data_IF_836159192543
#
_entry.id   IF_836159192543
#
_cell.length_a   1.000
_cell.length_b   1.000
_cell.length_c   1.000
_cell.angle_alpha   90.00
_cell.angle_beta   90.00
_cell.angle_gamma   90.00
#
_symmetry.space_group_name_H-M   'P 1'
#
loop_
_entity.id
_entity.type
_entity.pdbx_description
1 polymer ?
#
# COMPACT_ATOMS: atom_id res chain seq x y z
N UNK A 1 15.01 -14.46 -7.77
CA UNK A 1 14.56 -13.76 -8.90
C UNK A 1 15.61 -14.40 -10.18
N UNK A 2 15.31 -14.91 -10.75
CA UNK A 2 15.84 -15.47 -12.01
C UNK A 2 15.63 -14.81 -12.74
N UNK A 3 16.64 -13.52 -13.30
CA UNK A 3 16.07 -12.56 -14.03
C UNK A 3 17.21 -13.41 -15.10
N UNK A 4 16.80 -13.96 -16.16
CA UNK A 4 17.43 -14.88 -17.13
C UNK A 4 16.86 -14.19 -18.30
N UNK A 5 17.17 -14.23 -19.90
CA UNK A 5 16.75 -13.49 -21.17
C UNK A 5 15.77 -15.01 -21.21
N UNK A 6 14.66 -14.90 -21.02
CA UNK A 6 14.05 -16.59 -21.36
C UNK A 6 13.81 -17.08 -21.89
N UNK A 7 14.90 -17.08 -23.22
CA UNK A 7 14.95 -17.79 -24.18
C UNK A 7 16.21 -18.61 -24.61
N UNK A 8 17.42 -17.87 -23.79
CA UNK A 8 18.83 -18.78 -23.82
C UNK A 8 18.64 -19.99 -23.04
N UNK A 9 19.61 -20.79 -23.52
CA UNK A 9 19.92 -22.00 -23.15
C UNK A 9 21.10 -22.60 -22.42
N UNK A 10 21.97 -21.42 -22.64
CA UNK A 10 23.21 -21.05 -22.33
C UNK A 10 24.09 -19.89 -22.00
N UNK A 11 24.45 -19.76 -20.78
CA UNK A 11 24.87 -18.48 -20.26
C UNK A 11 26.67 -18.77 -20.03
N UNK A 12 27.23 -17.32 -20.87
CA UNK A 12 28.57 -17.56 -20.70
C UNK A 12 29.44 -16.83 -19.50
N UNK A 13 29.77 -17.45 -18.77
CA UNK A 13 30.71 -17.10 -17.15
C UNK A 13 32.49 -17.13 -17.48
N UNK A 14 32.33 -16.08 -17.60
CA UNK A 14 34.02 -15.85 -18.18
C UNK A 14 34.36 -16.73 -19.26
N UNK A 15 35.48 -17.94 -18.91
CA UNK A 15 35.85 -18.86 -20.39
C UNK A 15 34.72 -19.89 -20.37
N UNK A 16 33.61 -20.35 -19.36
CA UNK A 16 33.26 -21.57 -18.98
C UNK A 16 31.43 -21.21 -19.53
N UNK A 17 30.91 -22.08 -20.64
CA UNK A 17 29.96 -21.84 -21.21
C UNK A 17 29.15 -23.15 -20.36
N UNK A 18 28.17 -21.91 -19.38
CA UNK A 18 27.07 -23.02 -18.56
C UNK A 18 26.04 -23.33 -19.57
N UNK A 19 25.27 -24.49 -19.20
CA UNK A 19 23.91 -24.84 -20.04
C UNK A 19 22.56 -24.65 -18.86
N UNK A 20 22.42 -23.56 -18.99
CA UNK A 20 21.37 -23.42 -17.29
C UNK A 20 20.23 -22.56 -18.24
N UNK A 21 19.24 -23.54 -18.56
CA UNK A 21 17.98 -22.35 -18.92
C UNK A 21 17.50 -22.60 -17.87
N UNK A 22 16.46 -20.98 -17.66
CA UNK A 22 15.72 -20.42 -16.58
C UNK A 22 14.67 -21.60 -16.27
N UNK A 23 13.59 -21.97 -17.17
CA UNK A 23 12.99 -23.06 -17.45
C UNK A 23 13.25 -24.18 -16.74
N UNK A 24 14.55 -25.05 -16.47
CA UNK A 24 14.90 -25.81 -15.91
C UNK A 24 15.37 -26.06 -14.72
N UNK A 25 15.70 -25.13 -14.20
CA UNK A 25 15.92 -24.18 -13.27
C UNK A 25 14.55 -23.95 -12.22
N UNK A 26 13.56 -22.90 -13.13
CA UNK A 26 11.73 -23.05 -12.69
C UNK A 26 11.67 -24.82 -12.72
N UNK A 27 11.83 -25.86 -13.22
CA UNK A 27 11.17 -26.68 -13.09
C UNK A 27 12.08 -27.38 -12.06
N UNK A 28 13.58 -27.55 -11.44
CA UNK A 28 14.03 -28.23 -10.65
C UNK A 28 13.69 -27.92 -8.98
N UNK A 29 13.19 -26.09 -9.02
CA UNK A 29 12.91 -25.26 -7.95
C UNK A 29 11.38 -25.75 -7.57
N UNK A 30 10.81 -26.59 -8.33
CA UNK A 30 9.33 -27.06 -8.32
C UNK A 30 9.07 -28.49 -7.78
N UNK A 31 10.14 -28.97 -8.54
CA UNK A 31 10.30 -30.97 -7.95
C UNK A 31 11.48 -31.01 -6.59
N UNK A 32 12.05 -30.17 -6.16
CA UNK A 32 12.57 -30.34 -4.96
C UNK A 32 11.89 -29.75 -3.91
N UNK A 33 10.60 -28.47 -3.83
CA UNK A 33 10.06 -28.40 -2.95
C UNK A 33 8.52 -28.64 -3.31
N UNK A 34 8.05 -29.30 -2.55
CA UNK A 34 6.62 -30.12 -2.71
C UNK A 34 5.67 -28.61 -2.04
N UNK A 35 5.52 -27.26 -2.01
CA UNK A 35 5.18 -26.72 -1.53
C UNK A 35 3.72 -26.60 -2.00
N UNK A 36 2.94 -27.17 -0.64
CA UNK A 36 1.57 -27.42 -0.81
C UNK A 36 0.57 -26.64 -1.00
N UNK A 37 0.97 -25.30 -0.71
CA UNK A 37 -0.16 -24.33 -0.13
C UNK A 37 0.46 -22.70 -0.41
N UNK A 38 -0.12 -21.76 -0.73
CA UNK A 38 0.54 -20.06 -0.57
C UNK A 38 0.80 -19.91 0.47
N UNK A 39 0.01 -20.62 1.22
CA UNK A 39 0.24 -20.46 3.27
C UNK A 39 1.87 -20.80 3.54
N UNK A 40 2.15 -21.88 3.19
CA UNK A 40 3.33 -22.31 3.26
C UNK A 40 4.77 -21.77 2.34
N UNK A 41 4.10 -20.98 1.16
CA UNK A 41 5.30 -20.01 0.54
C UNK A 41 5.29 -18.83 1.30
N UNK A 42 4.32 -18.11 1.89
CA UNK A 42 4.15 -17.18 2.77
C UNK A 42 5.01 -17.50 4.00
N UNK A 43 4.93 -18.55 4.70
CA UNK A 43 6.13 -18.75 5.53
C UNK A 43 7.45 -19.45 5.85
N UNK A 44 7.90 -19.96 4.12
CA UNK A 44 8.72 -19.75 3.65
C UNK A 44 9.60 -18.59 3.24
N UNK A 45 8.80 -17.67 3.00
CA UNK A 45 9.12 -15.75 2.54
C UNK A 45 9.78 -15.73 3.68
N UNK A 46 9.24 -15.74 4.87
CA UNK A 46 8.95 -15.07 5.88
C UNK A 46 10.07 -15.85 6.62
N UNK A 47 10.46 -16.80 6.96
CA UNK A 47 11.38 -17.42 7.86
C UNK A 47 12.91 -17.52 6.74
N UNK A 48 12.89 -16.63 5.44
CA UNK A 48 13.89 -16.54 4.50
C UNK A 48 14.63 -14.90 4.74
N UNK A 49 13.36 -13.91 4.91
CA UNK A 49 13.68 -13.02 5.69
C UNK A 49 14.18 -12.44 6.34
N UNK A 50 13.85 -13.20 7.68
CA UNK A 50 14.04 -13.48 8.88
C UNK A 50 15.45 -13.56 9.30
N UNK A 51 15.71 -14.68 8.82
CA UNK A 51 17.41 -15.20 8.90
C UNK A 51 18.13 -14.53 8.04
N UNK A 52 17.75 -13.91 6.65
CA UNK A 52 18.61 -12.91 6.00
C UNK A 52 19.27 -11.68 7.01
N UNK A 53 18.15 -11.16 7.83
CA UNK A 53 17.87 -9.99 8.48
C UNK A 53 18.67 -9.94 9.84
N UNK A 54 18.66 -11.26 10.36
CA UNK A 54 19.78 -11.94 11.91
C UNK A 54 20.90 -12.22 11.41
N UNK A 55 21.56 -13.02 9.88
CA UNK A 55 22.75 -13.41 9.83
C UNK A 55 22.81 -14.77 10.34
N UNK A 56 21.78 -15.25 10.76
CA UNK A 56 21.95 -16.73 11.07
C UNK A 56 20.22 -17.37 11.10
N UNK A 57 20.63 -19.12 10.68
CA UNK A 57 19.61 -19.51 10.61
C UNK A 57 18.32 -19.77 12.04
N UNK A 58 17.20 -19.24 11.70
CA UNK A 58 16.65 -19.35 12.55
C UNK A 58 14.94 -20.05 11.67
N UNK A 59 14.61 -21.28 12.97
CA UNK A 59 13.48 -21.83 12.44
C UNK A 59 11.89 -21.93 12.57
N UNK A 60 11.65 -20.39 12.96
CA UNK A 60 10.19 -20.17 13.10
C UNK A 60 9.45 -19.78 11.89
N UNK A 61 8.49 -20.33 12.10
CA UNK A 61 7.31 -19.87 11.04
C UNK A 61 6.06 -18.82 11.48
N UNK A 62 5.76 -17.98 10.67
CA UNK A 62 4.84 -16.74 10.50
C UNK A 62 4.40 -16.60 9.59
N UNK A 63 3.04 -16.25 10.05
CA UNK A 63 2.40 -15.85 8.73
C UNK A 63 2.10 -14.08 8.67
N UNK A 64 2.24 -13.70 9.22
CA UNK A 64 2.28 -12.09 8.96
C UNK A 64 2.84 -11.56 10.32
N UNK A 65 3.21 -9.85 10.61
CA UNK A 65 3.69 -9.19 11.55
C UNK A 65 2.52 -8.41 11.98
N UNK A 66 2.62 -8.21 13.18
CA UNK A 66 1.77 -7.43 14.23
C UNK A 66 2.70 -6.81 15.55
N UNK A 67 2.31 -5.38 15.91
CA UNK A 67 2.97 -4.80 16.92
C UNK A 67 1.61 -4.44 17.93
N UNK A 68 0.63 -4.98 17.62
CA UNK A 68 -0.94 -4.73 18.52
C UNK A 68 -1.40 -5.96 18.93
N UNK A 69 -1.38 -6.44 20.19
CA UNK A 69 -1.67 -7.54 20.77
C UNK A 69 -3.77 -7.88 20.73
N UNK A 70 -3.88 -6.80 20.26
CA UNK A 70 -5.42 -6.66 19.94
C UNK A 70 -5.77 -7.10 18.93
N UNK A 71 -5.57 -7.08 17.88
CA UNK A 71 -5.23 -7.62 16.43
C UNK A 71 -4.71 -8.72 16.07
N UNK A 72 -3.71 -8.85 17.10
CA UNK A 72 -2.58 -10.38 16.75
C UNK A 72 -3.54 -11.70 16.27
N UNK A 73 -2.93 -11.77 15.05
CA UNK A 73 -3.38 -13.71 14.73
C UNK A 73 -2.36 -14.64 15.13
N UNK A 74 -3.18 -15.53 15.78
CA UNK A 74 -2.27 -17.33 15.70
C UNK A 74 -1.40 -17.25 15.02
N UNK A 75 -0.20 -17.63 14.93
CA UNK A 75 1.11 -17.86 14.09
C UNK A 75 1.73 -16.27 13.30
N UNK A 76 1.41 -15.53 13.87
CA UNK A 76 2.30 -13.86 14.02
C UNK A 76 2.96 -13.73 14.37
N UNK A 77 4.36 -13.02 13.70
CA UNK A 77 5.29 -12.11 14.42
C UNK A 77 4.99 -11.24 15.62
N UNK A 78 5.00 -11.37 16.45
CA UNK A 78 5.15 -9.70 17.43
C UNK A 78 5.98 -9.39 17.35
N UNK A 79 6.05 -8.08 16.98
CA UNK A 79 7.18 -6.99 16.96
C UNK A 79 7.14 -5.88 18.45
N UNK A 80 7.35 -6.31 19.44
CA UNK A 80 7.55 -5.28 20.52
C UNK A 80 8.47 -3.54 20.42
N UNK A 81 7.96 -3.07 19.86
CA UNK A 81 8.28 -1.62 19.98
C UNK A 81 8.12 -0.58 20.97
N UNK A 82 9.52 0.43 21.46
CA UNK A 82 8.86 1.24 22.42
C UNK A 82 8.43 2.20 22.07
N UNK A 83 7.10 2.50 21.91
CA UNK A 83 6.42 4.25 21.74
C UNK A 83 6.77 4.96 22.48
N UNK A 84 5.97 6.52 22.42
CA UNK A 84 6.39 7.37 23.08
C UNK A 84 5.79 7.14 24.85
N UNK A 85 4.22 6.91 24.71
CA UNK A 85 3.88 6.73 26.20
C UNK A 85 3.76 5.08 26.52
N UNK A 86 4.25 4.00 25.62
CA UNK A 86 3.53 2.59 25.70
C UNK A 86 5.22 2.06 25.61
N UNK A 87 5.44 0.98 26.33
CA UNK A 87 6.88 0.22 25.88
C UNK A 87 5.98 -1.30 25.66
N UNK A 88 6.13 -1.83 23.90
CA UNK A 88 5.54 -2.85 23.58
C UNK A 88 5.71 -3.92 24.37
N UNK A 89 7.01 -4.04 24.74
CA UNK A 89 7.56 -4.88 25.94
C UNK A 89 6.77 -5.58 27.06
N UNK A 90 6.01 -5.24 27.77
CA UNK A 90 4.92 -5.25 28.85
C UNK A 90 3.49 -6.27 27.70
N UNK A 91 3.55 -6.38 26.46
CA UNK A 91 2.80 -6.84 25.66
C UNK A 91 3.44 -8.48 25.75
N UNK A 92 4.22 -8.44 25.62
CA UNK A 92 5.25 -9.65 25.27
C UNK A 92 4.54 -10.86 25.92
N UNK A 93 4.33 -11.27 26.84
CA UNK A 93 3.59 -12.39 27.57
C UNK A 93 2.28 -12.45 26.87
N UNK A 94 1.38 -11.07 26.80
CA UNK A 94 0.02 -11.46 26.01
C UNK A 94 -0.31 -12.55 25.03
N UNK A 95 1.24 -11.82 24.06
CA UNK A 95 1.42 -11.84 22.66
C UNK A 95 1.50 -13.25 22.47
N UNK A 96 2.37 -13.82 23.20
CA UNK A 96 2.58 -15.11 23.31
C UNK A 96 1.44 -16.46 23.89
N UNK A 97 0.82 -15.67 24.78
CA UNK A 97 -0.47 -16.50 25.30
C UNK A 97 -1.73 -16.34 23.88
N UNK A 98 -1.73 -15.63 23.53
CA UNK A 98 -2.64 -15.12 21.89
C UNK A 98 -1.97 -16.13 20.59
N UNK A 99 -0.73 -16.79 21.45
CA UNK A 99 -0.29 -17.86 19.94
C UNK A 99 0.86 -17.09 19.23
N UNK A 100 1.30 -16.27 19.51
CA UNK A 100 2.48 -15.63 18.63
C UNK A 100 3.25 -16.88 18.20
N UNK A 101 3.80 -16.60 16.96
CA UNK A 101 4.52 -17.39 16.51
C UNK A 101 6.64 -17.58 17.12
N UNK A 102 6.62 -16.41 17.00
CA UNK A 102 7.14 -15.85 17.68
C UNK A 102 7.66 -14.04 18.02
N UNK A 103 8.96 -13.23 18.58
CA UNK A 103 8.68 -12.04 19.17
C UNK A 103 10.25 -12.10 18.53
N UNK A 104 9.65 -10.81 18.17
CA UNK A 104 10.87 -9.43 17.95
C UNK A 104 11.11 -8.18 19.66
N UNK A 105 12.44 -8.11 19.99
CA UNK A 105 12.25 -7.06 21.25
C UNK A 105 13.99 -6.76 20.87
N UNK A 106 14.47 -5.14 21.39
CA UNK A 106 15.29 -4.62 20.81
C UNK A 106 16.04 -4.67 22.41
N UNK A 107 14.97 -5.15 23.49
CA UNK A 107 16.03 -5.92 24.99
C UNK A 107 16.14 -7.31 25.22
N UNK A 108 17.07 -7.47 25.54
CA UNK A 108 16.86 -9.14 26.10
C UNK A 108 15.84 -9.38 27.59
N UNK A 109 15.34 -10.27 27.46
CA UNK A 109 14.34 -10.18 29.14
C UNK A 109 15.00 -11.52 29.63
N UNK A 110 15.08 -11.10 30.52
CA UNK A 110 15.29 -12.02 31.64
C UNK A 110 14.97 -13.87 31.83
N UNK A 111 13.77 -14.16 31.27
CA UNK A 111 13.52 -15.39 30.90
C UNK A 111 13.94 -15.70 29.29
N UNK A 112 14.57 -16.50 29.96
CA UNK A 112 14.37 -17.25 28.45
C UNK A 112 14.18 -18.31 27.50
N UNK A 113 13.46 -17.47 26.54
CA UNK A 113 11.92 -18.17 26.01
C UNK A 113 12.49 -18.26 24.74
N UNK A 114 12.87 -19.43 24.09
CA UNK A 114 13.11 -19.80 22.89
C UNK A 114 12.63 -19.01 21.80
N UNK A 115 10.95 -18.81 21.73
CA UNK A 115 10.74 -17.76 20.82
C UNK A 115 10.75 -16.30 21.06
N UNK A 116 11.53 -16.09 21.46
CA UNK A 116 11.99 -14.50 21.59
C UNK A 116 13.35 -14.26 20.95
N UNK A 117 13.43 -13.38 20.52
CA UNK A 117 14.66 -12.80 19.50
C UNK A 117 14.74 -11.22 19.40
N UNK A 118 16.48 -11.07 20.42
CA UNK A 118 16.83 -10.24 20.56
C UNK A 118 17.00 -9.28 19.49
N UNK A 119 16.75 -8.21 18.90
CA UNK A 119 17.70 -7.52 17.65
C UNK A 119 17.97 -5.90 18.16
N UNK A 120 19.47 -5.07 17.45
CA UNK A 120 19.65 -4.14 18.08
C UNK A 120 18.46 -2.73 18.57
N UNK A 121 17.75 -3.36 17.18
CA UNK A 121 16.87 -2.03 16.98
C UNK A 121 15.52 -2.61 16.39
N UNK A 122 14.08 -2.64 17.35
CA UNK A 122 12.86 -3.17 16.38
C UNK A 122 12.36 -2.36 15.79
N UNK A 123 12.95 -1.00 15.26
CA UNK A 123 12.50 -0.27 13.97
C UNK A 123 13.12 -0.76 13.02
N UNK A 124 14.44 -0.36 12.62
CA UNK A 124 15.28 -1.03 11.86
C UNK A 124 15.12 -2.18 11.39
N UNK A 125 14.80 -3.57 12.41
CA UNK A 125 14.31 -4.65 11.88
C UNK A 125 12.86 -4.70 11.06
N UNK A 126 11.96 -3.75 11.53
CA UNK A 126 10.78 -3.39 10.47
C UNK A 126 11.08 -2.65 9.62
N UNK A 127 11.73 -2.10 9.31
CA UNK A 127 12.28 -1.17 7.97
C UNK A 127 12.85 -2.62 6.69
N UNK A 128 14.13 -3.44 7.18
CA UNK A 128 14.33 -4.07 6.77
C UNK A 128 13.79 -5.28 6.58
N UNK A 129 12.59 -5.47 7.10
CA UNK A 129 11.56 -6.88 7.35
C UNK A 129 10.89 -6.31 6.46
N UNK A 130 10.14 -5.37 6.09
CA UNK A 130 9.44 -4.67 4.84
C UNK A 130 9.98 -4.05 3.44
N UNK A 131 11.52 -3.44 3.93
CA UNK A 131 12.01 -3.70 2.26
C UNK A 131 12.66 -5.03 1.76
N UNK A 132 12.72 -6.01 2.21
CA UNK A 132 12.61 -7.16 1.87
C UNK A 132 11.38 -7.82 1.15
N UNK A 133 10.20 -7.78 1.79
CA UNK A 133 8.88 -7.90 1.52
C UNK A 133 8.58 -7.12 0.33
N UNK A 134 9.12 -6.00 0.27
CA UNK A 134 8.27 -5.47 -1.57
C UNK A 134 9.34 -5.76 -2.27
N UNK A 135 10.66 -5.58 -1.47
CA UNK A 135 11.58 -6.38 -2.94
C UNK A 135 11.11 -7.73 -4.16
N UNK A 136 10.52 -8.51 -2.69
CA UNK A 136 10.24 -9.85 -3.33
C UNK A 136 8.90 -10.21 -3.65
N UNK A 137 8.11 -8.52 -3.55
CA UNK A 137 6.46 -8.72 -4.06
C UNK A 137 6.64 -8.25 -5.25
N UNK A 138 5.32 -9.14 -6.51
CA UNK A 138 5.08 -9.35 -7.64
C UNK A 138 3.77 -7.79 -7.63
N UNK A 139 3.05 -7.55 -6.59
CA UNK A 139 1.91 -6.77 -6.72
C UNK A 139 2.15 -5.22 -7.36
N UNK A 140 1.12 -5.36 -7.77
CA UNK A 140 0.67 -3.94 -8.42
C UNK A 140 0.73 -2.77 -7.03
N UNK A 141 1.52 -1.74 -6.88
CA UNK A 141 1.56 -1.24 -5.62
C UNK A 141 1.21 0.21 -5.99
N UNK A 142 0.08 0.52 -5.21
CA UNK A 142 -0.91 1.80 -5.50
C UNK A 142 -0.51 2.89 -3.95
N UNK A 143 0.27 3.57 -4.10
CA UNK A 143 0.49 4.49 -3.00
C UNK A 143 -0.73 5.94 -3.05
N UNK A 144 -1.30 6.32 -2.16
CA UNK A 144 -2.34 7.31 -1.74
C UNK A 144 -1.43 8.12 -0.94
N UNK A 145 -1.70 9.49 -1.45
CA UNK A 145 -1.31 10.81 -0.49
C UNK A 145 -2.25 11.92 -0.66
N UNK A 146 -2.50 13.03 0.50
CA UNK A 146 -3.16 14.05 -0.31
C UNK A 146 -3.49 14.88 0.84
N UNK A 147 -4.05 15.92 0.99
CA UNK A 147 -4.56 16.18 2.71
C UNK A 147 -5.39 16.49 3.05
N UNK A 148 -6.80 15.95 2.15
CA UNK A 148 -8.14 15.03 2.43
C UNK A 148 -8.20 14.02 1.50
N UNK A 149 -9.25 12.75 1.93
CA UNK A 149 -9.47 11.96 1.31
C UNK A 149 -8.51 10.70 1.06
N UNK A 150 -7.36 10.41 1.55
CA UNK A 150 -6.73 9.22 1.19
C UNK A 150 -7.23 7.88 1.76
N UNK A 151 -7.37 8.20 3.01
CA UNK A 151 -7.78 6.69 4.09
C UNK A 151 -9.09 6.40 2.80
N UNK A 152 -10.27 7.32 2.80
CA UNK A 152 -12.04 6.62 1.86
C UNK A 152 -11.14 6.07 0.70
N UNK A 153 -10.18 7.07 -0.35
CA UNK A 153 -9.97 6.71 -1.02
C UNK A 153 -8.98 5.13 -1.21
N UNK A 154 -8.33 5.10 -0.56
CA UNK A 154 -7.50 3.87 -0.26
C UNK A 154 -8.47 2.91 0.05
N UNK A 155 -9.62 2.65 0.79
CA UNK A 155 -10.52 1.69 1.18
C UNK A 155 -11.09 1.64 -0.23
N UNK A 156 -11.86 2.66 -0.81
CA UNK A 156 -12.04 2.11 -2.46
C UNK A 156 -11.72 1.76 -3.30
N UNK A 157 -10.50 1.61 -3.78
CA UNK A 157 -9.25 1.28 -4.33
C UNK A 157 -9.22 -0.21 -4.01
N UNK A 158 -9.07 -0.29 -2.51
CA UNK A 158 -8.92 -1.37 -2.03
C UNK A 158 -10.75 -2.73 -2.33
N UNK A 159 -11.58 -2.08 -1.88
CA UNK A 159 -12.43 -3.14 -2.38
C UNK A 159 -12.99 -3.31 -3.81
N UNK A 160 -12.36 -2.27 -4.58
CA UNK A 160 -12.64 -2.62 -5.72
C UNK A 160 -11.48 -3.88 -6.07
N UNK A 161 -10.33 -3.41 -6.32
CA UNK A 161 -9.45 -4.40 -6.37
C UNK A 161 -9.00 -5.96 -6.19
N UNK A 162 -10.04 -5.97 -4.85
CA UNK A 162 -10.42 -7.49 -4.40
C UNK A 162 -11.18 -8.01 -4.97
N UNK A 163 -11.92 -7.70 -6.11
CA UNK A 163 -12.61 -8.26 -6.96
C UNK A 163 -11.86 -9.14 -8.24
N UNK A 164 -10.34 -8.43 -8.21
CA UNK A 164 -9.66 -8.83 -9.41
C UNK A 164 -8.16 -9.34 -8.98
N UNK A 165 -8.22 -9.66 -7.67
CA UNK A 165 -6.90 -10.47 -7.34
C UNK A 165 -6.89 -9.69 -5.70
N UNK A 166 -5.95 -10.93 -4.93
CA UNK A 166 -5.79 -11.06 -3.76
C UNK A 166 -4.99 -9.20 -3.44
N UNK A 167 -5.30 -8.76 -2.25
CA UNK A 167 -4.77 -7.21 -2.30
C UNK A 167 -4.47 -6.67 -0.66
N UNK A 168 -2.69 -6.46 -1.04
CA UNK A 168 -2.66 -6.19 0.29
C UNK A 168 -3.05 -4.66 0.80
N UNK A 169 -3.19 -3.96 2.00
CA UNK A 169 -3.40 -2.55 2.18
C UNK A 169 -3.11 -2.31 3.63
N UNK A 170 -3.10 -0.91 3.47
CA UNK A 170 -2.47 -0.19 5.02
C UNK A 170 -3.72 -0.23 5.40
N UNK A 171 -3.73 -0.98 6.82
CA UNK A 171 -5.09 -1.03 7.93
C UNK A 171 -5.32 0.30 8.69
N UNK A 172 -6.53 0.85 8.59
CA UNK A 172 -7.06 2.41 9.25
C UNK A 172 -6.23 3.37 9.30
N UNK A 173 -5.76 3.97 9.64
CA UNK A 173 -4.83 4.80 8.56
C UNK A 173 -3.04 5.12 9.02
N UNK A 174 -2.39 3.61 8.96
CA UNK A 174 -1.29 3.40 8.95
C UNK A 174 -0.25 3.99 7.83
N UNK A 175 -0.45 5.15 8.38
CA UNK A 175 0.09 6.02 7.06
C UNK A 175 1.59 6.62 7.64
N UNK A 176 1.90 6.25 8.96
CA UNK A 176 2.73 6.20 8.97
C UNK A 176 4.13 6.10 9.26
N UNK A 177 5.67 6.33 9.54
CA UNK A 177 7.14 5.90 9.73
C UNK A 177 6.91 3.95 10.37
N UNK A 178 5.72 3.79 11.26
CA UNK A 178 5.65 2.43 11.76
C UNK A 178 4.34 1.90 10.93
N UNK A 179 3.15 2.60 10.52
CA UNK A 179 2.15 2.15 9.55
C UNK A 179 2.54 1.78 8.30
N UNK A 180 3.58 2.33 8.01
CA UNK A 180 3.42 1.89 6.36
C UNK A 180 4.48 0.78 6.33
N UNK A 181 5.23 0.86 7.03
CA UNK A 181 6.53 -0.75 7.15
C UNK A 181 5.69 -1.83 7.73
N UNK A 182 4.62 -2.33 8.16
CA UNK A 182 3.90 -2.97 9.38
C UNK A 182 3.03 -3.16 8.17
N UNK A 183 2.24 -2.43 7.15
CA UNK A 183 1.62 -2.50 5.86
C UNK A 183 2.45 -3.60 4.78
N UNK A 184 3.69 -2.87 4.71
CA UNK A 184 4.27 -3.58 3.47
C UNK A 184 5.17 -4.78 4.08
N UNK A 185 4.81 -5.12 5.38
CA UNK A 185 5.37 -6.59 6.09
C UNK A 185 4.25 -7.39 6.02
N UNK A 186 2.98 -7.50 5.94
CA UNK A 186 2.19 -8.41 5.99
C UNK A 186 2.25 -8.61 4.01
N UNK A 187 2.48 -7.89 3.00
CA UNK A 187 2.51 -8.52 1.58
C UNK A 187 2.89 -9.79 1.51
N UNK A 188 2.06 -10.73 1.01
CA UNK A 188 1.67 -11.86 0.53
C UNK A 188 2.73 -12.38 -0.89
N UNK A 189 2.95 -13.24 -1.29
CA UNK A 189 3.62 -14.11 -2.04
C UNK A 189 2.69 -13.85 -3.08
N UNK A 190 1.23 -13.90 -3.08
CA UNK A 190 -0.03 -14.43 -4.27
C UNK A 190 -0.56 -13.05 -4.00
N UNK A 191 -0.37 -12.29 -3.55
CA UNK A 191 -0.93 -10.60 -3.72
C UNK A 191 -0.77 -10.05 -5.03
N UNK A 192 -2.09 -9.56 -5.70
CA UNK A 192 -2.20 -9.21 -7.21
C UNK A 192 -1.89 -7.37 -6.88
N UNK A 193 -1.95 -6.78 -6.30
CA UNK A 193 -2.65 -5.61 -5.44
C UNK A 193 -1.67 -5.29 -4.27
N UNK A 194 -1.21 -4.26 -4.11
CA UNK A 194 -1.38 -3.06 -2.84
C UNK A 194 -1.40 -2.06 -2.76
N UNK A 195 -2.17 -2.02 -1.84
CA UNK A 195 -2.72 -0.04 -1.53
C UNK A 195 -2.10 0.56 0.23
N UNK A 196 -1.59 1.34 -0.30
CA UNK A 196 -0.70 2.21 0.72
C UNK A 196 -1.27 3.05 0.85
N UNK A 197 -1.67 3.65 2.11
CA UNK A 197 -1.60 5.53 2.22
C UNK A 197 -0.11 6.13 3.21
N UNK A 198 -0.09 7.22 2.18
CA UNK A 198 1.22 8.06 3.01
C UNK A 198 0.70 9.64 3.51
N UNK A 199 0.84 9.58 5.22
CA UNK A 199 0.99 10.47 5.51
C UNK A 199 2.15 11.70 5.74
N UNK A 200 1.77 12.49 6.20
CA UNK A 200 2.87 13.60 6.94
C UNK A 200 2.59 14.58 7.78
N UNK A 201 3.27 14.86 8.88
CA UNK A 201 3.32 15.80 9.58
C UNK A 201 4.48 16.63 9.27
N UNK A 202 5.54 16.37 8.78
CA UNK A 202 6.83 17.53 8.04
C UNK A 202 7.42 16.81 6.62
N UNK A 203 8.07 17.92 6.06
CA UNK A 203 8.63 17.87 5.08
C UNK A 203 9.60 16.59 5.12
N UNK A 204 10.12 15.60 3.71
CA UNK A 204 10.71 14.49 3.72
C UNK A 204 10.13 13.22 4.26
N UNK A 205 9.33 13.02 5.25
CA UNK A 205 8.41 11.96 5.68
C UNK A 205 7.94 11.09 4.46
N UNK A 206 6.85 12.00 3.60
CA UNK A 206 6.60 11.20 2.71
C UNK A 206 7.79 10.63 1.73
N UNK A 207 8.66 11.35 0.80
CA UNK A 207 9.89 10.92 0.70
C UNK A 207 10.54 9.79 1.31
N UNK A 208 11.05 9.82 2.39
CA UNK A 208 11.15 8.16 3.22
C UNK A 208 10.20 7.01 2.76
N UNK A 209 8.81 7.55 3.60
CA UNK A 209 7.60 6.04 3.10
C UNK A 209 8.04 5.74 2.21
N UNK A 210 7.63 6.68 0.99
CA UNK A 210 7.58 6.23 -0.39
C UNK A 210 8.47 5.95 -1.38
N UNK A 211 9.61 6.09 -0.86
CA UNK A 211 11.00 5.04 -0.77
C UNK A 211 11.32 3.92 -0.33
N UNK A 212 10.51 3.20 0.77
CA UNK A 212 10.28 2.23 0.61
C UNK A 212 8.86 1.22 -0.05
N UNK A 213 8.31 2.43 0.13
CA UNK A 213 7.12 1.15 -0.83
C UNK A 213 6.99 1.00 -2.18
N UNK A 214 8.27 1.94 -3.23
CA UNK A 214 8.26 2.02 -4.31
C UNK A 214 7.03 1.89 -5.26
N UNK A 215 6.25 2.62 -5.57
CA UNK A 215 4.86 2.28 -6.04
C UNK A 215 4.85 2.37 -7.27
N UNK A 216 4.16 1.82 -8.16
CA UNK A 216 3.93 1.77 -9.83
C UNK A 216 3.05 3.05 -10.18
N UNK A 217 1.93 3.02 -9.22
CA UNK A 217 1.02 4.25 -9.25
C UNK A 217 0.96 5.32 -8.03
N UNK A 218 1.35 6.18 -8.09
CA UNK A 218 1.15 7.24 -7.36
C UNK A 218 -0.33 8.34 -7.60
N UNK A 219 -1.00 8.32 -6.05
CA UNK A 219 -2.14 9.30 -6.07
C UNK A 219 -2.14 10.47 -5.21
N UNK A 220 -2.08 11.51 -5.63
CA UNK A 220 -1.84 12.78 -4.94
C UNK A 220 -3.89 13.38 -4.99
N UNK A 221 -4.63 13.07 -3.32
CA UNK A 221 -6.00 13.50 -3.76
C UNK A 221 -6.58 14.81 -3.82
N UNK A 222 -5.62 15.45 -3.40
CA UNK A 222 -5.61 17.57 -3.35
C UNK A 222 -4.37 18.28 -2.23
N UNK A 223 -4.61 19.25 -2.16
CA UNK A 223 -3.23 19.99 -1.46
C UNK A 223 -4.41 20.81 -1.09
N UNK A 224 -4.38 21.21 0.37
CA UNK A 224 -4.81 22.23 0.88
C UNK A 224 -3.91 22.35 2.22
N UNK A 225 -4.50 22.60 3.77
CA UNK A 225 -4.13 23.56 4.49
C UNK A 225 -3.71 22.57 5.88
N UNK A 226 -3.75 20.83 5.56
CA UNK A 226 -3.90 20.13 6.31
C UNK A 226 -2.38 19.69 7.00
N UNK A 227 -2.07 20.21 8.17
CA UNK A 227 -0.69 20.37 8.87
C UNK A 227 0.17 21.60 8.33
N UNK A 228 -0.86 22.72 8.27
CA UNK A 228 -0.50 23.88 7.93
C UNK A 228 0.49 24.42 9.52
N UNK A 229 -0.09 24.26 10.09
CA UNK A 229 0.68 24.48 11.73
C UNK A 229 2.44 24.04 11.69
N UNK A 230 2.91 22.81 10.78
CA UNK A 230 4.12 22.76 10.04
C UNK A 230 4.88 23.06 9.40
N UNK A 231 4.10 23.63 8.65
CA UNK A 231 4.70 23.97 6.94
C UNK A 231 4.80 25.94 6.88
N UNK A 232 5.77 26.38 6.13
CA UNK A 232 5.83 28.20 6.14
C UNK A 232 4.08 28.28 5.51
N UNK A 233 3.64 28.01 4.51
CA UNK A 233 2.83 27.78 3.36
C UNK A 233 1.99 26.51 2.53
N UNK A 234 0.76 26.32 1.94
CA UNK A 234 0.30 25.89 1.19
C UNK A 234 1.25 25.28 0.37
N UNK A 235 2.24 25.92 -0.51
CA UNK A 235 2.83 25.69 -1.17
C UNK A 235 3.97 24.60 -0.54
N UNK A 236 4.35 24.46 0.94
CA UNK A 236 5.53 23.93 1.36
C UNK A 236 4.72 22.30 1.31
N UNK A 237 3.41 22.57 1.60
CA UNK A 237 2.78 21.21 1.94
C UNK A 237 2.81 20.80 0.24
N UNK A 238 2.72 21.44 -1.09
CA UNK A 238 2.45 20.63 -1.72
C UNK A 238 3.87 20.25 -2.52
N UNK A 239 5.19 20.92 -2.03
CA UNK A 239 5.88 20.07 -2.22
C UNK A 239 6.64 18.75 -1.24
N UNK A 240 5.93 19.48 -0.18
CA UNK A 240 6.20 17.87 0.91
C UNK A 240 5.03 16.50 0.04
N UNK A 241 3.87 16.86 -0.11
CA UNK A 241 2.78 15.53 -0.92
C UNK A 241 3.74 15.34 -2.11
N UNK A 242 4.43 16.41 -2.95
CA UNK A 242 5.09 15.81 -4.25
C UNK A 242 6.34 14.80 -4.16
N UNK A 243 6.78 14.83 -2.91
CA UNK A 243 7.77 13.89 -2.53
C UNK A 243 7.31 12.46 -3.04
N UNK A 244 6.46 12.26 -3.21
CA UNK A 244 5.75 10.49 -3.49
C UNK A 244 6.31 10.26 -4.96
N UNK A 245 6.13 11.14 -6.10
CA UNK A 245 6.49 11.20 -7.48
C UNK A 245 8.04 10.78 -7.58
N UNK A 246 8.82 11.23 -6.56
CA UNK A 246 10.18 10.90 -6.64
C UNK A 246 11.18 9.70 -6.44
N UNK A 247 9.36 8.66 -5.82
CA UNK A 247 9.66 7.06 -5.32
C UNK A 247 8.93 6.10 -6.38
N UNK A 248 8.07 6.44 -7.49
CA UNK A 248 7.09 6.14 -8.50
C UNK A 248 8.38 5.27 -9.37
N UNK A 249 7.71 4.03 -8.85
CA UNK A 249 9.08 3.16 -10.39
C UNK A 249 9.04 3.83 -12.00
N UNK A 250 10.25 3.64 -11.82
CA UNK A 250 10.41 3.63 -13.86
C UNK A 250 9.13 3.71 -14.76
N UNK A 251 8.77 3.90 -15.43
CA UNK A 251 7.58 3.80 -16.26
C UNK A 251 6.08 3.73 -15.93
N UNK A 252 6.32 4.37 -13.73
CA UNK A 252 4.85 4.27 -13.27
C UNK A 252 4.20 5.85 -13.89
N UNK A 253 3.10 5.43 -12.92
CA UNK A 253 1.95 6.55 -13.30
C UNK A 253 1.73 7.32 -12.25
N UNK A 254 1.62 8.22 -12.49
CA UNK A 254 0.81 9.57 -11.18
C UNK A 254 -0.45 9.94 -11.26
N UNK A 255 -1.09 10.18 -10.60
CA UNK A 255 -2.62 10.63 -10.80
C UNK A 255 -2.94 11.32 -10.25
N UNK A 256 -3.51 12.41 -11.04
CA UNK A 256 -3.35 13.68 -10.15
C UNK A 256 -4.99 14.61 -10.67
N UNK A 257 -5.38 15.16 -9.58
CA UNK A 257 -6.36 16.09 -9.68
C UNK A 257 -6.15 17.13 -10.17
N UNK A 258 -6.81 17.63 -11.77
CA UNK A 258 -6.47 18.59 -12.18
C UNK A 258 -6.80 19.96 -12.38
N UNK A 259 -8.25 20.03 -11.19
CA UNK A 259 -8.91 21.03 -10.46
C UNK A 259 -8.06 21.51 -9.68
N UNK A 260 -7.15 21.08 -8.69
CA UNK A 260 -6.20 21.46 -7.72
C UNK A 260 -5.46 22.78 -8.05
N UNK A 261 -5.10 23.23 -7.49
CA UNK A 261 -4.78 25.10 -7.81
C UNK A 261 -2.95 24.91 -7.91
N UNK A 262 -2.26 23.53 -7.54
CA UNK A 262 -1.21 22.70 -7.74
C UNK A 262 -0.81 21.82 -8.75
N UNK A 263 -1.16 21.68 -9.57
CA UNK A 263 -2.03 20.80 -10.74
C UNK A 263 -0.58 20.62 -12.09
N UNK A 264 -0.51 22.41 -12.06
CA UNK A 264 1.11 22.53 -12.74
C UNK A 264 2.41 22.41 -12.62
N UNK A 265 2.46 22.65 -11.00
CA UNK A 265 3.68 22.20 -10.06
C UNK A 265 3.73 20.55 -10.00
N UNK A 266 2.76 20.07 -9.81
CA UNK A 266 2.83 18.86 -9.46
C UNK A 266 3.13 18.13 -11.00
N UNK A 267 2.21 18.47 -12.16
CA UNK A 267 2.82 18.13 -13.29
C UNK A 267 4.27 18.27 -13.65
N UNK A 268 4.37 19.61 -13.97
CA UNK A 268 6.05 19.65 -14.25
C UNK A 268 6.88 19.21 -13.19
N UNK A 269 6.78 18.89 -12.57
CA UNK A 269 8.03 17.57 -10.88
C UNK A 269 8.02 15.74 -12.16
N UNK A 270 6.31 15.52 -12.34
CA UNK A 270 6.16 14.41 -13.08
C UNK A 270 6.93 14.66 -13.85
N UNK A 271 6.84 15.25 -15.52
CA UNK A 271 7.74 15.42 -16.28
C UNK A 271 9.19 14.93 -16.21
N UNK A 272 9.27 15.94 -15.04
CA UNK A 272 11.01 15.73 -14.95
C UNK A 272 11.38 14.16 -14.35
N UNK A 273 10.54 13.57 -13.47
CA UNK A 273 10.69 12.37 -13.42
C UNK A 273 10.40 10.90 -14.78
N UNK A 274 10.39 11.60 -15.19
CA UNK A 274 9.74 10.79 -16.67
C UNK A 274 8.77 9.98 -16.49
N UNK A 275 7.17 10.30 -15.83
CA UNK A 275 6.30 9.46 -15.88
C UNK A 275 5.02 9.56 -16.21
N UNK A 276 4.31 8.64 -16.76
CA UNK A 276 2.88 9.10 -16.70
C UNK A 276 1.98 9.78 -16.22
N UNK A 277 1.20 10.77 -16.85
CA UNK A 277 0.46 11.63 -15.80
C UNK A 277 -0.97 11.56 -16.41
N UNK A 278 -1.54 10.61 -15.29
CA UNK A 278 -3.34 10.68 -15.13
C UNK A 278 -3.97 11.50 -14.90
N UNK A 279 -4.91 12.29 -15.38
CA UNK A 279 -5.84 13.14 -14.38
C UNK A 279 -6.79 12.95 -14.83
N UNK A 280 -7.49 13.82 -13.56
CA UNK A 280 -9.10 13.44 -13.32
C UNK A 280 -9.50 15.03 -12.52
N UNK A 281 -11.11 15.15 -13.03
CA UNK A 281 -11.31 16.43 -12.19
C UNK A 281 -12.73 17.11 -13.35
N UNK A 282 -12.93 17.88 -12.99
CA UNK A 282 -14.07 18.94 -13.79
C UNK A 282 -13.42 19.61 -15.32
N UNK A 283 -12.33 19.57 -15.05
CA UNK A 283 -11.47 20.31 -15.87
C UNK A 283 -11.86 20.02 -17.07
N UNK A 284 -11.64 20.28 -18.41
CA UNK A 284 -12.02 19.68 -19.69
C UNK A 284 -10.99 19.27 -20.06
N UNK A 285 -9.94 19.43 -19.93
CA UNK A 285 -8.42 18.42 -20.30
C UNK A 285 -8.35 17.54 -19.46
N UNK A 286 -9.48 17.18 -18.60
CA UNK A 286 -8.85 15.81 -17.74
C UNK A 286 -9.37 14.68 -18.55
N UNK A 287 -8.38 13.94 -18.26
CA UNK A 287 -8.40 11.72 -18.83
C UNK A 287 -10.05 11.40 -18.58
N UNK A 288 -9.91 11.69 -17.00
CA UNK A 288 -11.43 11.27 -16.90
C UNK A 288 -12.38 12.75 -16.19
N UNK A 289 -13.36 13.08 -16.67
CA UNK A 289 -14.23 14.42 -16.88
C UNK A 289 -15.16 14.28 -16.80
N UNK A 290 -15.86 14.94 -15.66
CA UNK A 290 -17.54 14.73 -15.13
C UNK A 290 -17.88 15.60 -16.15
N UNK A 291 -19.15 15.05 -17.05
CA UNK A 291 -20.15 15.77 -17.72
C UNK A 291 -21.43 16.44 -17.22
N UNK A 292 -21.99 15.50 -16.73
CA UNK A 292 -23.05 15.59 -15.16
C UNK A 292 -23.22 14.76 -14.05
N UNK A 293 -23.83 15.67 -13.17
CA UNK A 293 -24.63 14.94 -12.22
C UNK A 293 -25.80 15.03 -12.25
N UNK A 294 -26.40 14.10 -11.63
CA UNK A 294 -27.88 13.98 -11.74
C UNK A 294 -28.50 13.18 -9.92
N UNK A 295 -28.89 14.04 -9.12
CA UNK A 295 -29.54 13.25 -8.04
C UNK A 295 -30.45 12.99 -8.31
N UNK A 296 -30.69 11.51 -7.64
CA UNK A 296 -31.98 10.40 -7.87
C UNK A 296 -32.31 9.78 -6.15
N UNK A 297 -32.92 10.65 -5.25
CA UNK A 297 -33.33 10.23 -4.14
C UNK A 297 -31.58 10.24 -3.33
N UNK A 298 -31.50 9.44 -2.63
CA UNK A 298 -30.47 8.90 -1.82
C UNK A 298 -29.23 8.40 -2.88
N UNK A 299 -29.06 8.39 -3.99
CA UNK A 299 -27.74 8.49 -4.80
C UNK A 299 -28.05 9.05 -5.90
N UNK A 300 -26.64 9.77 -6.25
CA UNK A 300 -26.48 10.40 -7.62
C UNK A 300 -26.03 9.69 -8.90
N UNK A 301 -26.53 10.31 -9.72
CA UNK A 301 -26.14 9.68 -11.15
C UNK A 301 -24.62 10.12 -11.31
N UNK A 302 -23.71 9.91 -12.15
CA UNK A 302 -22.32 10.65 -12.89
C UNK A 302 -22.19 10.38 -13.97
N UNK A 303 -22.19 11.12 -14.79
CA UNK A 303 -22.11 11.03 -16.16
C UNK A 303 -20.45 11.72 -16.59
N UNK A 304 -19.91 10.84 -16.97
CA UNK A 304 -18.18 10.85 -17.29
C UNK A 304 -17.73 10.74 -18.49
N UNK A 305 -16.73 11.15 -18.86
CA UNK A 305 -16.13 10.96 -20.02
C UNK A 305 -14.87 10.37 -19.79
N UNK A 306 -14.40 9.02 -20.46
CA UNK A 306 -13.63 8.37 -20.59
C UNK A 306 -12.64 8.14 -21.30
N UNK A 307 -11.69 8.26 -21.84
CA UNK A 307 -10.88 7.95 -23.60
C UNK A 307 -12.13 8.23 -24.44
N UNK A 308 -12.83 9.48 -24.52
CA UNK A 308 -14.00 9.46 -25.32
C UNK A 308 -15.13 8.79 -25.31
N UNK A 309 -15.20 8.14 -24.67
CA UNK A 309 -16.71 7.63 -24.12
C UNK A 309 -17.05 7.75 -22.76
N UNK A 310 -18.68 7.93 -23.09
CA UNK A 310 -19.07 8.39 -22.39
C UNK A 310 -19.43 6.91 -20.99
N UNK A 311 -19.33 7.23 -19.51
CA UNK A 311 -19.58 6.26 -19.10
C UNK A 311 -20.53 6.94 -17.58
N UNK A 312 -21.27 6.11 -17.02
CA UNK A 312 -22.55 6.43 -16.15
C UNK A 312 -22.17 5.52 -15.04
N UNK A 313 -22.43 6.31 -13.72
CA UNK A 313 -21.89 5.48 -12.40
C UNK A 313 -23.03 5.66 -10.92
N UNK A 314 -23.82 4.98 -10.50
CA UNK A 314 -24.33 5.46 -9.45
C UNK A 314 -23.47 5.32 -8.00
N UNK A 315 -23.43 6.26 -7.53
CA UNK A 315 -22.47 6.66 -6.04
C UNK A 315 -24.19 6.72 -4.96
N UNK A 316 -23.44 6.49 -3.55
CA UNK A 316 -24.45 7.32 -2.62
C UNK A 316 -22.93 7.49 -1.61
N UNK A 317 -23.33 9.32 -1.36
CA UNK A 317 -22.30 9.81 -0.17
C UNK A 317 -20.68 9.43 -0.29
N UNK A 318 -20.51 9.57 -1.58
CA UNK A 318 -18.80 9.10 -1.96
C UNK A 318 -18.96 10.46 -2.27
N UNK A 319 -17.45 11.29 -2.28
CA UNK A 319 -16.49 12.31 -2.52
C UNK A 319 -16.73 11.86 -3.90
N UNK A 320 -16.70 12.70 -5.04
CA UNK A 320 -16.78 12.75 -6.47
C UNK A 320 -15.38 12.47 -6.96
N UNK A 321 -14.20 13.20 -5.99
CA UNK A 321 -13.21 13.21 -6.39
C UNK A 321 -12.72 12.12 -6.24
N UNK A 322 -12.74 11.23 -5.13
CA UNK A 322 -12.68 10.14 -5.08
C UNK A 322 -12.87 8.81 -5.63
N UNK A 323 -14.07 9.19 -5.86
CA UNK A 323 -14.75 8.44 -7.19
C UNK A 323 -13.79 8.32 -8.28
N UNK A 324 -13.44 9.97 -9.40
CA UNK A 324 -12.70 9.96 -10.39
C UNK A 324 -11.43 9.41 -10.03
N UNK A 325 -10.75 9.90 -8.79
CA UNK A 325 -8.84 8.78 -8.66
C UNK A 325 -9.04 7.65 -8.65
N UNK A 326 -10.49 6.59 -8.18
CA UNK A 326 -10.53 5.40 -8.04
C UNK A 326 -10.34 4.71 -9.35
N UNK A 327 -11.21 5.58 -10.27
CA UNK A 327 -11.70 4.90 -11.98
C UNK A 327 -10.13 5.45 -12.28
N UNK A 328 -9.76 6.36 -12.08
CA UNK A 328 -8.22 6.44 -12.65
C UNK A 328 -7.59 5.17 -12.65
N UNK A 329 -7.44 5.01 -11.19
CA UNK A 329 -6.41 3.71 -11.08
C UNK A 329 -7.13 2.41 -11.95
N UNK A 330 -8.20 2.36 -11.74
CA UNK A 330 -8.41 1.15 -12.36
C UNK A 330 -8.30 1.47 -14.23
N UNK A 331 -8.48 2.75 -14.63
CA UNK A 331 -7.60 2.89 -16.05
C UNK A 331 -6.54 2.41 -16.43
N UNK A 332 -5.65 3.11 -15.71
CA UNK A 332 -4.14 2.83 -15.37
C UNK A 332 -3.74 1.49 -15.38
N UNK A 333 -4.51 0.55 -14.66
CA UNK A 333 -4.23 -0.88 -14.36
C UNK A 333 -4.68 -1.66 -15.22
N UNK A 334 -5.90 -1.04 -16.32
CA UNK A 334 -6.37 -1.54 -17.62
C UNK A 334 -7.97 -2.26 -17.20
N UNK A 335 -8.35 -1.78 -15.80
CA UNK A 335 -9.48 -2.86 -15.39
C UNK A 335 -10.61 -2.19 -15.74
N UNK A 336 -11.78 -2.82 -16.73
CA UNK A 336 -12.94 -2.65 -16.90
C UNK A 336 -13.78 -2.38 -15.78
N UNK A 337 -13.86 -1.06 -15.52
CA UNK A 337 -15.10 -0.29 -14.52
C UNK A 337 -16.68 -1.06 -14.67
N UNK A 338 -16.90 -1.67 -16.26
CA UNK A 338 -18.37 -2.53 -16.21
C UNK A 338 -18.87 -3.50 -15.06
N UNK A 339 -17.60 -3.82 -15.17
CA UNK A 339 -17.66 -5.14 -14.04
C UNK A 339 -17.43 -4.93 -12.65
N UNK A 340 -17.49 -3.65 -12.04
CA UNK A 340 -17.87 -2.81 -10.67
C UNK A 340 -18.27 -2.35 -10.56
N UNK A 341 -19.33 -1.68 -11.20
CA UNK A 341 -19.99 -0.44 -11.23
C UNK A 341 -21.23 -0.27 -10.09
N UNK A 342 -21.88 -1.36 -9.87
CA UNK A 342 -22.57 -1.75 -8.73
C UNK A 342 -22.08 -1.60 -7.69
N UNK A 343 -20.68 -1.61 -7.29
CA UNK A 343 -19.73 -1.83 -5.92
C UNK A 343 -19.26 -0.10 -5.55
N UNK A 344 -19.72 0.78 -6.30
CA UNK A 344 -19.16 1.98 -5.77
C UNK A 344 -20.82 2.50 -5.72
N UNK A 345 -21.91 1.88 -5.44
CA UNK A 345 -23.27 2.25 -5.28
C UNK A 345 -23.35 1.87 -3.48
N UNK A 346 -22.76 0.76 -3.86
CA UNK A 346 -22.69 0.10 -2.21
C UNK A 346 -21.80 0.00 -1.40
N UNK A 347 -21.00 0.74 -1.79
CA UNK A 347 -19.69 1.41 -0.87
C UNK A 347 -19.87 2.60 0.25
N UNK A 348 -19.83 1.35 1.67
CA UNK A 348 -20.15 2.71 2.65
C UNK A 348 -18.46 3.31 2.60
N UNK A 349 -18.57 4.56 3.12
CA UNK A 349 -17.50 5.39 3.89
C UNK A 349 -16.69 5.00 5.08
N UNK A 350 -15.80 4.86 5.74
CA UNK A 350 -15.29 4.66 7.29
C UNK A 350 -15.97 5.19 7.91
N UNK A 351 -15.89 5.09 9.18
CA UNK A 351 -16.73 5.35 10.53
C UNK A 351 -15.94 7.10 10.82
N UNK A 352 -16.79 7.95 10.14
CA UNK A 352 -15.91 9.44 10.96
C UNK A 352 -15.76 9.96 9.81
N UNK A 353 -15.59 9.43 8.81
CA UNK A 353 -15.59 9.91 7.05
C UNK A 353 -16.79 9.89 6.63
N UNK A 354 -17.24 11.05 6.46
CA UNK A 354 -18.34 11.84 5.43
C UNK A 354 -19.67 10.87 5.51
N UNK A 355 -19.88 9.81 6.61
CA UNK A 355 -21.16 9.04 6.81
C UNK A 355 -21.93 10.52 7.17
N UNK A 356 -23.57 10.81 6.79
CA UNK A 356 -24.35 11.74 7.20
C UNK A 356 -24.93 11.03 8.27
N UNK A 357 -25.15 11.31 9.38
CA UNK A 357 -25.61 10.72 10.73
C UNK A 357 -27.42 11.94 10.91
N UNK A 358 -28.00 11.55 10.57
CA UNK A 358 -29.41 11.97 11.08
C UNK A 358 -29.40 12.30 13.01
N UNK A 359 -29.38 13.41 13.52
CA UNK A 359 -29.35 13.49 14.61
C UNK A 359 -30.92 14.11 14.81
N UNK A 360 -32.06 13.05 15.31
CA UNK A 360 -33.42 13.29 16.12
C UNK A 360 -33.61 14.36 16.98
N UNK A 361 -32.95 15.65 16.89
CA UNK A 361 -33.44 16.31 18.01
C UNK A 361 -34.80 16.31 18.43
N UNK A 362 -34.58 15.39 19.91
CA UNK A 362 -35.84 16.02 20.73
C UNK A 362 -36.10 17.45 20.94
N UNK A 363 -37.28 17.55 20.66
CA UNK A 363 -37.60 19.24 21.30
C UNK A 363 -38.25 18.48 22.71
N UNK A 364 -37.95 18.82 23.99
CA UNK A 364 -38.26 18.98 25.15
C UNK A 364 -39.35 20.68 24.86
#
# INVERSE_FOLDING_TARGET
LIAGKGHEEQQIYKSKIINISDKKIVKQIKVKTKIKSTKDQNHLQNKLILNKILGKKKSFNFSGLSIDTRTIKKGNLFLAIKGKKIDGKKFINTALNKGAGCVISSKTLRKNNKKIITVKNSISFLNSFAKFKRKLSLAKIIAVTGSAGKTSLKNLIKDLLQNFGKTCFSSKSFNNHLGVPISLSNLSFDDKFGVFEVGMSQAGEIKNLSRLIKPHIGVITNIGEAHIENFPSVYGIAKAKSEIIESISEGGTIILNRDDKFFNFLSKKAKKYKLQTFTFGFHKKSDIKIKKITKKGDYSKIFMIINNRIVDLEIRDLNIYNVLASIAVLEVLKIDIKKIKAKYKNFESPEGRGKKYSIIRYKK
#
